data_IF_251107751516
#
_entry.id   IF_251107751516
#
_cell.length_a   1.000
_cell.length_b   1.000
_cell.length_c   1.000
_cell.angle_alpha   90.00
_cell.angle_beta   90.00
_cell.angle_gamma   90.00
#
_symmetry.space_group_name_H-M   'P 1'
#
loop_
_entity.id
_entity.type
_entity.pdbx_description
1 polymer ?
#
# COMPACT_ATOMS: atom_id res chain seq x y z
N UNK A 1 -16.08 -1.07 11.99
CA UNK A 1 -17.01 -0.07 10.82
C UNK A 1 -16.42 0.43 9.73
N UNK A 2 -17.01 -0.03 9.09
CA UNK A 2 -16.44 0.53 7.32
C UNK A 2 -16.48 2.00 7.28
N UNK A 3 -15.48 2.72 6.83
CA UNK A 3 -15.24 4.02 6.75
C UNK A 3 -14.56 4.22 5.32
N UNK A 4 -15.61 4.82 4.16
CA UNK A 4 -15.29 4.95 3.19
C UNK A 4 -13.88 5.91 3.26
N UNK A 5 -13.04 5.75 2.44
CA UNK A 5 -11.44 6.87 2.47
C UNK A 5 -11.77 7.23 0.42
N UNK A 6 -11.50 8.73 0.96
CA UNK A 6 -11.79 9.57 -0.45
C UNK A 6 -10.77 9.17 -1.10
N UNK A 7 -9.60 8.56 -1.08
CA UNK A 7 -8.17 7.96 -1.89
C UNK A 7 -8.82 7.35 -2.34
N UNK A 8 -9.92 6.35 -2.40
CA UNK A 8 -10.59 5.42 -3.10
C UNK A 8 -11.09 6.09 -4.42
N UNK A 9 -11.84 6.91 -4.72
CA UNK A 9 -12.40 7.81 -5.47
C UNK A 9 -11.41 8.31 -6.67
N UNK A 10 -10.04 8.70 -6.29
CA UNK A 10 -9.05 8.76 -7.41
C UNK A 10 -8.02 7.35 -7.95
N UNK A 11 -8.55 6.56 -7.08
CA UNK A 11 -7.96 5.19 -7.86
C UNK A 11 -8.44 4.86 -9.38
N UNK A 12 -8.13 4.22 -9.93
CA UNK A 12 -8.50 4.24 -11.65
C UNK A 12 -9.60 3.41 -11.50
N UNK A 13 -9.21 2.25 -10.79
CA UNK A 13 -9.93 1.07 -10.31
C UNK A 13 -11.35 1.17 -9.79
N UNK A 14 -10.85 1.72 -9.04
CA UNK A 14 -12.26 2.06 -8.18
C UNK A 14 -13.94 2.28 -8.50
N UNK A 15 -13.89 3.24 -9.51
CA UNK A 15 -15.40 3.12 -10.43
C UNK A 15 -16.03 1.92 -11.25
N UNK A 16 -15.18 1.38 -11.90
CA UNK A 16 -15.40 -0.38 -12.05
C UNK A 16 -15.84 -1.68 -10.79
N UNK A 17 -14.98 -1.56 -9.46
CA UNK A 17 -15.56 -2.07 -8.21
C UNK A 17 -16.59 -1.90 -7.85
N UNK A 18 -17.10 -0.50 -7.55
CA UNK A 18 -18.67 0.03 -7.58
C UNK A 18 -19.73 -0.49 -8.17
N UNK A 19 -19.33 -0.22 -9.82
CA UNK A 19 -20.48 -0.85 -10.92
C UNK A 19 -20.36 -2.48 -10.61
N UNK A 20 -19.71 -3.19 -10.44
CA UNK A 20 -19.07 -4.56 -9.88
C UNK A 20 -20.45 -5.22 -9.38
N UNK A 21 -20.17 -4.18 -7.93
CA UNK A 21 -20.78 -4.93 -6.78
C UNK A 21 -22.48 -4.17 -6.59
N UNK A 22 -22.59 -3.51 -7.29
CA UNK A 22 -24.17 -2.27 -7.42
C UNK A 22 -24.97 -2.62 -8.20
N UNK A 23 -24.51 -3.31 -9.55
CA UNK A 23 -25.15 -3.55 -10.46
C UNK A 23 -25.47 -4.90 -10.30
N UNK A 24 -25.43 -5.71 -9.57
CA UNK A 24 -26.43 -7.29 -8.97
C UNK A 24 -27.76 -6.91 -8.50
N UNK A 25 -28.92 -6.66 -9.53
CA UNK A 25 -29.90 -6.12 -8.10
C UNK A 25 -30.39 -7.60 -7.47
N UNK A 26 -29.91 -8.55 -7.95
CA UNK A 26 -30.24 -9.99 -7.77
C UNK A 26 -30.09 -10.27 -5.87
N UNK A 27 -29.12 -9.33 -5.73
CA UNK A 27 -28.21 -10.04 -4.48
C UNK A 27 -29.14 -9.27 -3.32
N UNK A 28 -29.51 -9.48 -2.26
CA UNK A 28 -29.98 -8.47 -1.06
C UNK A 28 -28.63 -7.65 -0.88
N UNK A 29 -29.37 -6.60 -0.31
CA UNK A 29 -28.49 -5.38 -0.50
C UNK A 29 -27.56 -5.36 0.87
N UNK A 30 -27.82 -6.09 1.96
CA UNK A 30 -26.87 -6.67 3.31
C UNK A 30 -26.20 -7.50 2.92
N UNK A 31 -26.68 -8.70 1.78
CA UNK A 31 -25.34 -9.57 1.11
C UNK A 31 -23.98 -8.56 0.77
N UNK A 32 -24.64 -7.61 -0.40
CA UNK A 32 -23.77 -6.81 -0.96
C UNK A 32 -22.99 -6.07 0.02
N UNK A 33 -23.37 -5.24 0.55
CA UNK A 33 -22.78 -4.63 1.84
C UNK A 33 -21.36 -5.58 2.17
N UNK A 34 -21.65 -6.64 2.46
CA UNK A 34 -20.90 -7.28 3.39
C UNK A 34 -19.77 -7.70 2.60
N UNK A 35 -20.26 -8.12 1.68
CA UNK A 35 -19.14 -8.45 0.54
C UNK A 35 -18.45 -7.64 -0.43
N UNK A 36 -19.20 -6.15 -0.39
CA UNK A 36 -18.31 -5.28 -1.02
C UNK A 36 -17.52 -4.88 0.19
N UNK A 37 -17.78 -4.67 1.25
CA UNK A 37 -16.57 -4.66 2.87
C UNK A 37 -15.86 -5.93 3.00
N UNK A 38 -15.83 -6.90 2.41
CA UNK A 38 -14.83 -8.03 2.65
C UNK A 38 -13.67 -7.67 1.71
N UNK A 39 -14.10 -7.23 0.65
CA UNK A 39 -13.57 -7.05 -0.78
C UNK A 39 -12.50 -5.73 -0.59
N UNK A 40 -13.09 -4.37 -0.26
CA UNK A 40 -12.73 -3.28 -0.26
C UNK A 40 -11.39 -3.55 1.16
N UNK A 41 -11.35 -3.87 1.83
CA UNK A 41 -10.92 -4.43 3.07
C UNK A 41 -9.38 -4.97 2.40
N UNK A 42 -9.98 -5.87 1.75
CA UNK A 42 -8.64 -6.98 0.57
C UNK A 42 -7.79 -6.25 -0.06
N UNK A 43 -8.50 -5.45 -0.88
CA UNK A 43 -7.98 -4.22 -2.21
C UNK A 43 -7.77 -3.13 -1.59
N UNK A 44 -7.61 -2.28 -0.37
CA UNK A 44 -6.93 -1.62 0.19
C UNK A 44 -6.28 -2.06 0.87
N UNK A 45 -5.69 -3.66 1.41
CA UNK A 45 -4.38 -4.13 1.96
C UNK A 45 -3.45 -4.26 0.47
N UNK A 46 -3.75 -4.68 -0.48
CA UNK A 46 -3.06 -5.03 -1.65
C UNK A 46 -2.82 -3.80 -2.48
N UNK A 47 -3.57 -2.44 -3.25
CA UNK A 47 -3.27 -1.34 -3.44
C UNK A 47 -2.91 -0.27 -2.68
N UNK A 48 -2.82 -0.38 -1.41
CA UNK A 48 -2.16 0.52 -0.81
C UNK A 48 -1.51 -0.19 0.72
N UNK A 49 -2.25 -0.89 1.35
CA UNK A 49 -1.02 -2.00 2.06
C UNK A 49 0.44 -2.47 1.60
N UNK A 50 0.76 -2.55 0.13
CA UNK A 50 1.79 -3.24 -0.36
C UNK A 50 2.84 -2.12 -0.19
N UNK A 51 2.56 -0.58 0.12
CA UNK A 51 4.12 -0.04 0.18
C UNK A 51 3.83 0.16 1.63
N UNK A 52 3.45 0.16 2.64
CA UNK A 52 3.69 -0.45 4.19
C UNK A 52 4.53 -1.68 3.86
N UNK A 53 4.12 -2.98 3.29
CA UNK A 53 4.81 -4.28 3.78
C UNK A 53 5.79 -3.91 2.80
N UNK A 54 5.93 -3.48 1.84
CA UNK A 54 7.39 -2.78 0.60
C UNK A 54 8.24 -2.53 1.89
N UNK A 55 7.75 -1.25 2.65
CA UNK A 55 8.61 -0.66 3.66
C UNK A 55 9.16 -1.54 4.55
N UNK A 56 8.36 -2.26 5.18
CA UNK A 56 8.99 -3.17 6.26
C UNK A 56 10.07 -4.45 5.72
N UNK A 57 9.59 -4.98 4.51
CA UNK A 57 10.91 -5.69 3.81
C UNK A 57 11.64 -4.90 3.70
N UNK A 58 12.17 -3.69 3.16
CA UNK A 58 13.21 -3.16 2.95
C UNK A 58 13.90 -2.99 3.70
N UNK A 59 13.01 -2.22 4.90
CA UNK A 59 13.82 -1.75 6.20
C UNK A 59 14.75 -3.39 6.60
N UNK A 60 14.30 -4.50 6.80
CA UNK A 60 15.14 -5.61 7.01
C UNK A 60 15.65 -6.06 6.26
N UNK A 61 15.91 -5.93 4.93
CA UNK A 61 16.95 -6.21 3.87
C UNK A 61 18.12 -4.90 4.12
N UNK A 62 17.81 -4.19 4.17
CA UNK A 62 18.96 -2.91 4.64
C UNK A 62 19.83 -3.68 6.07
N UNK A 63 18.33 -3.56 7.08
CA UNK A 63 19.71 -3.98 8.34
C UNK A 63 20.37 -5.21 7.77
N UNK A 64 19.94 -6.36 7.29
CA UNK A 64 20.93 -7.58 6.91
C UNK A 64 21.78 -6.91 6.33
N UNK A 65 21.91 -6.09 5.39
CA UNK A 65 23.02 -5.53 4.28
C UNK A 65 23.93 -5.18 5.24
N UNK A 66 23.87 -4.08 6.08
CA UNK A 66 24.34 -3.39 7.48
C UNK A 66 25.47 -4.60 8.06
N UNK A 67 24.26 -5.38 8.22
CA UNK A 67 25.31 -6.44 9.63
C UNK A 67 25.89 -6.70 8.53
N UNK A 68 26.05 -7.13 7.63
CA UNK A 68 27.03 -7.90 6.38
C UNK A 68 28.11 -7.05 6.75
N UNK A 69 27.75 -5.72 6.08
CA UNK A 69 29.07 -4.72 5.62
C UNK A 69 29.73 -4.54 7.60
N UNK A 70 29.50 -4.93 8.83
CA UNK A 70 29.95 -4.48 9.76
C UNK A 70 30.78 -5.81 10.09
N UNK A 71 30.77 -6.98 9.43
CA UNK A 71 31.55 -7.84 9.93
C UNK A 71 32.62 -8.20 8.61
N UNK A 72 32.06 -8.12 7.17
CA UNK A 72 32.67 -8.01 5.99
C UNK A 72 32.35 -7.01 4.81
N UNK A 73 33.19 -5.91 4.97
CA UNK A 73 32.77 -4.71 4.18
C UNK A 73 33.49 -5.52 2.79
N UNK A 74 32.26 -5.17 1.81
CA UNK A 74 32.58 -5.34 0.39
C UNK A 74 32.07 -4.36 -0.60
N UNK A 75 32.39 -4.18 -1.75
CA UNK A 75 32.04 -3.33 -2.78
C UNK A 75 30.72 -3.88 -3.44
N UNK A 76 30.49 -4.93 -3.26
CA UNK A 76 29.04 -5.29 -3.24
C UNK A 76 28.32 -4.99 -2.76
N UNK A 77 28.34 -5.55 -1.22
CA UNK A 77 27.36 -4.86 -0.34
C UNK A 77 27.15 -3.46 0.03
N UNK A 78 28.49 -2.56 -0.16
CA UNK A 78 28.06 -1.17 -0.36
C UNK A 78 27.49 -0.64 -1.52
N UNK A 79 27.36 -1.08 -2.76
CA UNK A 79 26.37 -1.12 -3.58
C UNK A 79 24.64 -1.50 -3.77
N UNK A 80 25.11 -2.62 -3.23
CA UNK A 80 23.63 -3.17 -2.73
C UNK A 80 22.87 -1.94 -1.33
N UNK A 81 23.79 -1.78 -0.73
CA UNK A 81 22.86 -0.71 0.42
C UNK A 81 22.71 0.58 -0.48
N UNK A 82 23.04 1.21 -1.34
CA UNK A 82 23.29 2.49 -1.78
C UNK A 82 21.56 2.47 -2.72
N UNK A 83 21.46 1.18 -3.39
CA UNK A 83 20.22 0.35 -4.29
C UNK A 83 19.05 0.54 -3.18
N UNK A 84 19.21 -0.35 -2.22
CA UNK A 84 17.67 -0.43 -1.38
C UNK A 84 17.88 1.35 -0.59
N UNK A 85 18.89 1.62 -0.18
CA UNK A 85 18.54 3.38 0.48
C UNK A 85 17.77 4.26 -0.85
N UNK A 86 17.74 3.83 -2.08
CA UNK A 86 16.98 4.87 -3.21
C UNK A 86 15.56 3.99 -3.33
N UNK A 87 15.70 2.95 -2.82
CA UNK A 87 14.45 2.04 -3.08
C UNK A 87 13.22 2.64 -1.82
N UNK A 88 14.13 2.75 -0.76
CA UNK A 88 13.26 3.07 0.53
C UNK A 88 13.17 4.70 0.31
N UNK A 89 13.63 5.42 -0.15
CA UNK A 89 13.15 6.91 -0.40
C UNK A 89 11.96 6.85 -1.59
N UNK A 90 11.80 6.40 -2.32
CA UNK A 90 10.55 6.04 -3.13
C UNK A 90 9.74 5.07 -2.64
N UNK A 91 9.51 4.46 -1.73
CA UNK A 91 8.51 3.91 -0.98
C UNK A 91 7.89 5.05 0.49
N UNK A 92 9.16 5.97 1.10
CA UNK A 92 8.69 6.96 1.30
C UNK A 92 7.79 8.13 1.04
N UNK A 93 8.26 8.73 -0.33
CA UNK A 93 7.52 9.29 -1.37
C UNK A 93 6.45 8.80 -1.52
N UNK A 94 6.19 7.47 -1.49
CA UNK A 94 4.75 6.90 -2.00
C UNK A 94 3.97 7.19 -0.55
N UNK A 95 4.25 6.86 0.63
CA UNK A 95 3.42 6.77 1.58
C UNK A 95 3.39 8.72 2.46
N UNK A 96 4.40 9.42 1.62
CA UNK A 96 3.73 10.86 2.09
C UNK A 96 2.63 11.33 1.26
N UNK A 97 2.63 10.60 0.12
CA UNK A 97 1.52 10.95 -1.50
C UNK A 97 0.07 10.33 -0.61
N UNK A 98 0.37 9.11 -0.42
CA UNK A 98 -0.71 9.00 0.59
C UNK A 98 -1.36 9.62 1.93
N UNK A 99 -0.23 9.89 2.58
CA UNK A 99 -0.60 11.08 4.22
C UNK A 99 -1.06 12.77 3.10
N UNK A 100 -0.48 12.68 1.95
CA UNK A 100 -1.10 14.23 2.16
C UNK A 100 -2.80 14.15 1.57
N UNK A 101 -2.86 12.72 0.68
CA UNK A 101 -3.97 12.86 0.13
C UNK A 101 -5.01 12.65 0.93
N UNK A 102 -4.52 11.77 2.09
CA UNK A 102 -5.91 11.53 3.20
C UNK A 102 -5.90 12.85 4.00
N UNK A 103 -4.56 13.66 4.20
CA UNK A 103 -5.02 14.99 4.76
C UNK A 103 -5.74 15.92 4.32
N UNK A 104 -5.69 16.09 2.51
CA UNK A 104 -6.08 17.12 1.51
C UNK A 104 -8.01 16.66 1.63
N UNK A 105 -8.22 15.34 1.97
CA UNK A 105 -9.66 14.67 1.91
C UNK A 105 -10.27 14.78 3.52
N UNK A 106 -9.40 15.22 4.28
CA UNK A 106 -9.92 15.04 5.86
C UNK A 106 -10.62 16.27 5.91
N UNK A 107 -10.25 17.25 5.46
CA UNK A 107 -10.96 19.17 4.86
C UNK A 107 -12.01 18.90 4.79
#
# INVERSE_FOLDING_TARGET
MFKLERMWLDHPDFPGIVDNFWNDTTNPVVNTIRDFTSFLRDWNRTSFGNVFNKKKKILACINGVQRALANDPNEFLFKLQQTLAKDYMDILKQEEDLWLLKKRLSC
#
